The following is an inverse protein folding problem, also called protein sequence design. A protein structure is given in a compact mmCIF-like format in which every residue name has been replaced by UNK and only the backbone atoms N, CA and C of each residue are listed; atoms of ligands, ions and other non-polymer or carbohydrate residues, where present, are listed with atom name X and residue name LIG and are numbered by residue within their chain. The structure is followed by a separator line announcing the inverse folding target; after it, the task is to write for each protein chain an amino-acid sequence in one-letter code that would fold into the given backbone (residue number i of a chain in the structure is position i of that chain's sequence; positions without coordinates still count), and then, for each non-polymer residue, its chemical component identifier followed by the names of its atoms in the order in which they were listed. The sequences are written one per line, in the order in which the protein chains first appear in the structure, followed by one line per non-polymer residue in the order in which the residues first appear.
data_IF_934297529670
#
_entry.id   IF_934297529670
#
_cell.length_a   1.000
_cell.length_b   1.000
_cell.length_c   1.000
_cell.angle_alpha   90.00
_cell.angle_beta   90.00
_cell.angle_gamma   90.00
#
_symmetry.space_group_name_H-M   'P 1'
#
loop_
_entity.id
_entity.type
_entity.pdbx_description
1 polymer ?
#
# COMPACT_ATOMS: atom_id res chain seq x y z
N UNK A 1 -17.59 -10.38 7.82
CA UNK A 1 -16.84 -10.57 6.95
C UNK A 1 -15.93 -9.21 6.71
N UNK A 2 -15.23 -8.29 7.23
CA UNK A 2 -14.34 -7.01 7.09
C UNK A 2 -14.19 -6.70 5.34
N UNK A 3 -15.27 -6.08 4.80
CA UNK A 3 -15.10 -6.06 3.15
C UNK A 3 -13.99 -4.98 3.96
N UNK A 4 -12.98 -4.82 2.60
CA UNK A 4 -12.48 -3.51 2.24
C UNK A 4 -13.40 -2.91 1.34
N UNK A 5 -14.10 -1.67 1.18
CA UNK A 5 -14.56 -0.97 0.07
C UNK A 5 -14.25 -0.80 -0.72
N UNK A 6 -14.63 -1.64 -1.74
CA UNK A 6 -13.41 -1.55 -3.21
C UNK A 6 -14.80 -1.19 -3.94
N UNK A 7 -14.42 -0.68 -5.23
CA UNK A 7 -15.39 -0.28 -5.94
C UNK A 7 -16.37 -1.69 -6.73
N UNK A 8 -17.75 -1.45 -6.88
CA UNK A 8 -18.52 -3.00 -7.37
C UNK A 8 -18.67 -3.77 -6.06
N UNK A 9 -18.22 -3.83 -5.13
CA UNK A 9 -18.61 -4.61 -4.42
C UNK A 9 -19.76 -4.58 -3.55
N UNK A 10 -20.25 -5.57 -3.19
CA UNK A 10 -21.70 -6.12 -2.58
C UNK A 10 -22.11 -4.80 -1.65
N UNK A 11 -21.24 -4.07 -0.96
CA UNK A 11 -21.54 -2.82 -0.67
C UNK A 11 -21.72 -1.41 -0.67
N UNK A 12 -21.12 -1.20 -1.98
CA UNK A 12 -20.67 -0.10 -2.59
C UNK A 12 -22.20 0.27 -3.14
N UNK A 13 -22.66 1.64 -3.34
CA UNK A 13 -23.22 2.28 -4.01
C UNK A 13 -22.86 2.74 -5.62
N UNK A 14 -24.02 3.36 -6.78
CA UNK A 14 -23.51 4.49 -7.51
C UNK A 14 -22.87 5.44 -7.32
N UNK A 15 -23.20 6.29 -6.25
CA UNK A 15 -22.64 7.27 -5.33
C UNK A 15 -21.16 7.24 -4.75
N UNK A 16 -21.14 5.99 -4.07
CA UNK A 16 -19.57 5.49 -3.57
C UNK A 16 -18.80 4.99 -4.74
N UNK A 17 -19.38 4.29 -5.43
CA UNK A 17 -18.56 4.26 -6.89
C UNK A 17 -18.44 5.51 -7.44
N UNK A 18 -18.81 6.57 -7.88
CA UNK A 18 -18.82 7.89 -8.69
C UNK A 18 -17.71 8.73 -7.48
N UNK A 19 -18.34 8.60 -6.20
CA UNK A 19 -17.42 9.28 -5.08
C UNK A 19 -15.76 8.62 -4.99
N UNK A 20 -15.76 7.88 -5.42
CA UNK A 20 -14.05 6.78 -5.56
C UNK A 20 -13.49 6.73 -6.94
N UNK A 21 -14.03 7.37 -7.91
CA UNK A 21 -13.39 7.61 -8.90
C UNK A 21 -13.59 8.97 -8.96
N UNK A 22 -13.95 9.74 -8.65
CA UNK A 22 -13.84 11.50 -8.30
C UNK A 22 -12.33 11.45 -7.28
N UNK A 23 -11.99 10.45 -6.16
CA UNK A 23 -10.99 10.78 -5.22
C UNK A 23 -9.70 10.21 -5.89
N UNK A 24 -10.28 9.09 -7.42
CA UNK A 24 -8.77 8.44 -7.92
C UNK A 24 -8.28 9.30 -9.18
N UNK A 25 -9.50 10.20 -9.53
CA UNK A 25 -9.02 11.07 -10.38
C UNK A 25 -8.06 12.17 -9.94
N UNK A 26 -8.63 13.19 -8.31
CA UNK A 26 -7.96 14.23 -7.59
C UNK A 26 -6.73 13.65 -7.57
N UNK A 27 -6.25 12.40 -6.82
CA UNK A 27 -5.25 11.66 -6.27
C UNK A 27 -4.26 11.58 -7.70
N UNK A 28 -4.14 10.98 -8.51
CA UNK A 28 -3.64 10.78 -9.73
C UNK A 28 -3.22 12.44 -10.40
N UNK A 29 -3.67 13.19 -9.94
CA UNK A 29 -3.81 14.97 -10.88
C UNK A 29 -2.72 15.24 -9.36
N UNK A 30 -2.39 15.03 -8.43
CA UNK A 30 -1.90 15.90 -7.74
C UNK A 30 -0.79 15.41 -6.51
N UNK A 31 -0.68 14.22 -6.63
CA UNK A 31 0.43 13.08 -6.20
C UNK A 31 1.81 12.64 -7.01
N UNK A 32 2.82 13.90 -6.50
CA UNK A 32 3.70 13.45 -6.98
C UNK A 32 4.36 12.18 -6.07
N UNK A 33 4.39 11.85 -5.73
CA UNK A 33 5.06 10.68 -4.76
C UNK A 33 4.01 9.74 -4.38
N UNK A 34 4.73 8.04 -4.07
CA UNK A 34 3.36 7.74 -2.92
C UNK A 34 4.36 6.52 -2.81
N UNK A 35 4.16 5.61 -1.64
CA UNK A 35 4.77 3.96 -1.22
C UNK A 35 3.44 3.10 -1.07
N UNK A 36 3.58 2.00 -1.66
CA UNK A 36 2.78 1.34 -1.46
C UNK A 36 3.63 -0.02 -1.38
N UNK A 37 2.88 -1.24 -0.86
CA UNK A 37 3.29 -2.27 -0.46
C UNK A 37 2.50 -3.75 -1.73
N UNK A 38 3.02 -4.40 -1.58
CA UNK A 38 2.98 -5.78 -2.40
C UNK A 38 2.92 -7.26 -1.56
N UNK A 39 3.55 -6.50 -0.36
CA UNK A 39 3.44 -7.94 0.43
C UNK A 39 3.17 -7.42 1.92
N UNK A 40 3.53 -8.35 2.93
CA UNK A 40 3.08 -8.19 4.55
C UNK A 40 4.32 -8.69 4.97
N UNK A 41 5.31 -9.08 4.79
CA UNK A 41 6.69 -8.97 5.12
C UNK A 41 6.84 -8.34 6.21
N UNK A 42 7.21 -7.40 6.33
CA UNK A 42 7.58 -6.18 6.87
C UNK A 42 8.95 -6.43 7.54
N UNK A 43 8.95 -5.13 8.73
CA UNK A 43 10.19 -5.36 9.40
C UNK A 43 9.63 -6.05 10.72
N UNK A 44 11.22 -6.64 11.27
CA UNK A 44 10.62 -7.95 12.45
C UNK A 44 10.17 -6.23 13.79
N UNK A 45 8.85 -6.62 13.53
CA UNK A 45 8.24 -5.28 15.00
C UNK A 45 6.98 -6.70 15.43
N UNK A 46 6.06 -6.13 16.35
CA UNK A 46 5.48 -7.16 17.15
C UNK A 46 4.19 -7.15 16.48
N UNK A 47 4.01 -5.81 15.48
CA UNK A 47 3.19 -5.35 14.43
C UNK A 47 3.46 -6.42 13.45
N UNK A 48 4.46 -7.23 12.75
CA UNK A 48 4.66 -8.02 11.96
C UNK A 48 3.81 -9.40 11.64
N UNK A 49 3.33 -9.62 13.42
CA UNK A 49 2.76 -11.52 13.25
C UNK A 49 1.28 -10.82 13.07
N UNK A 50 0.55 -9.17 12.98
CA UNK A 50 -0.90 -8.87 13.14
C UNK A 50 -1.30 -9.14 11.68
N UNK A 51 -0.03 -8.25 10.94
CA UNK A 51 -0.23 -8.01 9.81
C UNK A 51 -0.11 -9.18 8.82
N UNK A 52 0.65 -10.11 9.35
CA UNK A 52 1.27 -11.38 8.35
C UNK A 52 -0.21 -12.27 8.50
N UNK A 53 -1.09 -11.87 9.72
CA UNK A 53 -2.61 -12.71 9.85
C UNK A 53 -3.58 -12.22 9.28
N UNK A 54 -3.70 -10.69 9.20
CA UNK A 54 -4.57 -9.86 8.27
C UNK A 54 -4.31 -10.17 6.89
N UNK A 55 -3.38 -10.82 6.41
CA UNK A 55 -2.98 -10.62 5.00
C UNK A 55 -3.30 -12.23 4.43
N UNK A 56 -3.65 -13.03 5.41
CA UNK A 56 -3.34 -14.39 5.32
C UNK A 56 -5.03 -14.78 5.41
N UNK A 57 -6.05 -14.13 6.11
CA UNK A 57 -7.09 -14.44 6.92
C UNK A 57 -8.50 -13.31 5.93
N UNK A 58 -7.89 -12.20 5.85
CA UNK A 58 -8.74 -11.24 4.78
C UNK A 58 -8.68 -11.67 3.69
N UNK A 59 -9.69 -11.77 3.25
CA UNK A 59 -10.44 -12.38 1.89
C UNK A 59 -9.88 -11.17 0.72
N UNK A 60 -8.36 -10.41 0.32
CA UNK A 60 -8.14 -9.89 -0.63
C UNK A 60 -8.55 -10.99 -2.30
N UNK A 61 -9.02 -9.94 -3.24
CA UNK A 61 -8.76 -10.14 -4.26
C UNK A 61 -7.27 -10.53 -5.30
N UNK A 62 -6.21 -10.39 -4.51
CA UNK A 62 -4.94 -10.38 -4.97
C UNK A 62 -4.19 -10.81 -3.70
N UNK A 63 -3.02 -11.77 -3.58
CA UNK A 63 -2.02 -11.58 -2.83
C UNK A 63 -1.16 -10.60 -2.83
N UNK A 64 -0.88 -9.72 -3.53
CA UNK A 64 -0.39 -8.51 -3.22
C UNK A 64 -1.12 -7.67 -2.12
N UNK A 65 -0.76 -7.35 -0.82
CA UNK A 65 -1.36 -6.42 -0.30
C UNK A 65 -0.65 -6.70 1.26
N UNK A 66 -0.32 -5.14 1.79
CA UNK A 66 0.57 -5.07 3.24
C UNK A 66 0.11 -5.66 3.93
N UNK A 67 -1.38 -6.69 4.08
CA UNK A 67 -1.77 -7.15 5.40
C UNK A 67 -3.43 -6.41 5.55
N UNK A 68 -3.35 -5.46 4.84
CA UNK A 68 -5.08 -5.18 4.82
C UNK A 68 -5.29 -4.30 3.71
N UNK A 69 -4.08 -3.28 3.18
CA UNK A 69 -4.62 -3.07 1.81
C UNK A 69 -4.27 -3.10 0.41
N UNK A 70 -4.69 -3.97 -0.74
CA UNK A 70 -4.37 -4.17 -1.76
C UNK A 70 -3.28 -3.13 -2.59
N UNK A 71 -2.57 -3.43 -2.75
CA UNK A 71 -1.52 -3.05 -3.79
C UNK A 71 -2.14 -2.11 -4.86
N UNK A 72 -3.00 -2.28 -5.60
CA UNK A 72 -3.91 -2.13 -6.53
C UNK A 72 -4.45 -0.78 -5.93
N UNK A 73 -5.41 -0.83 -4.86
CA UNK A 73 -6.25 -0.37 -3.98
C UNK A 73 -5.28 1.19 -3.51
N UNK A 74 -3.95 1.02 -2.62
CA UNK A 74 -3.33 1.78 -2.71
C UNK A 74 -2.38 2.85 -3.75
N UNK A 75 -2.73 2.24 -4.66
CA UNK A 75 -2.05 2.76 -6.13
C UNK A 75 -2.83 3.85 -6.37
N UNK A 76 -3.96 3.97 -6.30
CA UNK A 76 -4.97 5.10 -6.20
C UNK A 76 -5.45 5.16 -7.46
N UNK A 77 -5.31 4.58 -8.69
CA UNK A 77 -5.67 4.49 -10.03
C UNK A 77 -4.00 4.52 -10.93
N UNK A 78 -3.33 4.85 -10.09
CA UNK A 78 -1.75 4.96 -10.84
C UNK A 78 -1.85 4.02 -11.51
N UNK A 79 -1.01 3.97 -12.69
CA UNK A 79 -0.58 2.81 -13.45
C UNK A 79 0.77 2.26 -12.38
N UNK A 80 0.50 0.81 -11.85
CA UNK A 80 1.44 0.09 -11.38
C UNK A 80 3.07 -0.13 -11.64
N UNK A 81 2.93 -0.10 -13.08
CA UNK A 81 4.22 0.03 -14.21
C UNK A 81 5.05 1.51 -13.73
N UNK A 82 4.53 2.13 -12.93
CA UNK A 82 5.23 3.25 -12.25
C UNK A 82 5.82 3.54 -11.28
N UNK A 83 5.61 2.30 -10.15
CA UNK A 83 5.99 1.98 -9.21
C UNK A 83 7.59 1.27 -9.35
N UNK A 84 8.51 1.83 -8.84
CA UNK A 84 9.82 0.91 -9.02
C UNK A 84 10.05 0.60 -7.25
N UNK A 85 11.03 -0.45 -7.04
CA UNK A 85 11.75 -1.73 -6.01
C UNK A 85 12.90 -0.89 -4.82
N UNK A 86 13.28 0.29 -5.57
CA UNK A 86 14.35 0.78 -4.76
C UNK A 86 13.50 2.19 -3.85
N UNK A 87 14.54 2.41 -3.15
CA UNK A 87 13.72 3.62 -1.57
C UNK A 87 13.93 4.87 -2.76
N UNK A 88 14.86 5.15 -3.74
CA UNK A 88 15.17 6.10 -4.66
C UNK A 88 14.28 6.22 -5.53
N UNK A 89 12.99 5.32 -5.80
CA UNK A 89 11.68 5.75 -6.67
C UNK A 89 10.86 6.13 -5.86
N UNK A 90 10.85 7.35 -7.13
CA UNK A 90 9.18 8.03 -6.95
C UNK A 90 8.22 7.91 -5.94
N UNK A 91 7.84 6.59 -7.15
CA UNK A 91 6.59 5.63 -7.18
C UNK A 91 7.50 4.18 -6.48
N UNK A 92 7.02 3.98 -5.21
CA UNK A 92 8.05 2.98 -4.62
C UNK A 92 7.46 1.95 -3.88
N UNK A 93 7.15 0.67 -4.34
CA UNK A 93 6.39 -0.37 -3.99
C UNK A 93 7.52 -1.49 -3.18
N UNK A 94 7.28 -1.70 -1.89
CA UNK A 94 7.73 -2.65 -0.57
C UNK A 94 7.13 -3.73 -0.27
N UNK A 95 8.10 -4.40 0.46
CA UNK A 95 7.49 -5.62 0.96
C UNK A 95 7.31 -5.29 2.50
N UNK A 96 6.61 -4.21 2.81
CA UNK A 96 6.12 -3.43 4.03
C UNK A 96 5.46 -3.98 4.54
N UNK A 97 4.95 -4.10 5.50
CA UNK A 97 3.19 -4.26 6.13
C UNK A 97 2.55 -3.21 6.26
N UNK A 98 0.91 -2.60 6.70
CA UNK A 98 0.41 -1.57 6.50
C UNK A 98 0.86 -0.72 7.82
N UNK A 99 1.95 -0.93 9.17
CA UNK A 99 2.50 -0.40 9.74
C UNK A 99 3.95 0.22 9.77
N UNK A 100 4.28 -0.40 9.46
CA UNK A 100 5.78 -0.03 8.49
C UNK A 100 5.81 0.80 7.15
N UNK A 101 4.72 1.23 6.66
CA UNK A 101 4.31 1.95 5.51
C UNK A 101 4.29 3.34 6.43
N UNK A 102 4.08 3.61 7.77
CA UNK A 102 3.73 4.56 8.50
C UNK A 102 5.19 4.72 9.38
N UNK A 103 6.39 4.68 8.95
CA UNK A 103 7.65 5.00 9.66
C UNK A 103 7.65 3.81 11.01
N UNK A 104 6.88 3.18 11.38
CA UNK A 104 6.76 3.17 12.83
C UNK A 104 8.18 2.27 13.25
N UNK A 105 8.58 1.93 12.02
CA UNK A 105 9.83 0.65 12.93
C UNK A 105 11.28 1.07 11.91
N UNK A 106 11.30 2.07 11.33
CA UNK A 106 12.12 2.60 10.93
C UNK A 106 12.98 2.26 9.17
N UNK A 107 13.99 1.76 9.27
CA UNK A 107 14.32 1.03 7.68
C UNK A 107 15.50 -0.34 8.26
N UNK A 108 14.91 -1.42 7.05
CA UNK A 108 15.48 -2.61 7.29
C UNK A 108 17.31 -2.35 6.43
N UNK A 109 18.37 -3.16 7.12
CA UNK A 109 19.46 -2.61 7.14
C UNK A 109 19.82 -2.92 5.70
N UNK A 110 19.31 -3.90 5.18
CA UNK A 110 19.96 -4.55 3.73
C UNK A 110 18.89 -4.67 2.60
N UNK A 111 17.26 -4.67 2.89
CA UNK A 111 16.68 -5.27 2.01
C UNK A 111 15.75 -4.16 2.00
N UNK A 112 16.34 -3.57 0.09
CA UNK A 112 16.33 -2.22 -0.27
C UNK A 112 14.34 -2.14 -0.60
N UNK A 113 13.04 -3.35 -0.20
CA UNK A 113 12.26 -2.89 -0.91
C UNK A 113 11.27 -2.82 0.83
N UNK A 114 12.36 -2.75 1.87
CA UNK A 114 12.08 -2.17 3.28
C UNK A 114 12.50 -1.65 4.15
N UNK A 115 13.05 0.11 3.03
CA UNK A 115 13.25 1.32 3.69
C UNK A 115 12.24 2.01 3.46
N UNK A 116 11.42 2.29 4.36
CA UNK A 116 10.34 3.72 3.85
C UNK A 116 11.30 5.31 4.63
N UNK A 117 11.81 4.81 5.78
CA UNK A 117 12.79 6.13 6.05
C UNK A 117 13.13 6.59 4.64
N UNK A 118 14.25 6.31 4.52
CA UNK A 118 15.11 6.04 3.12
C UNK A 118 14.48 6.85 2.35
N UNK A 119 13.11 6.19 1.56
CA UNK A 119 12.62 6.80 0.63
C UNK A 119 12.15 8.06 1.23
N UNK A 120 11.35 8.20 1.88
CA UNK A 120 11.08 9.74 2.61
C UNK A 120 12.12 10.59 2.57
N UNK A 121 13.63 10.51 3.07
CA UNK A 121 14.82 11.43 2.98
C UNK A 121 15.24 11.38 1.58
N UNK A 122 15.01 10.76 0.85
CA UNK A 122 15.30 10.69 -0.48
C UNK A 122 14.57 11.54 -1.78
N UNK A 123 12.79 11.80 -0.55
CA UNK A 123 11.97 12.71 -1.42
C UNK A 123 12.34 14.04 -1.39
N UNK A 124 12.98 14.55 0.02
CA UNK A 124 12.72 15.81 0.22
C UNK A 124 14.11 16.27 -0.24
#
# INVERSE_FOLDING_TARGET
MLAAAAMNEAHSTSALNSAYVAAQSAFRSNVDAAMCSDNYSGLLSTDQIVYKLGGSLIPHKSQENDGIVEYKSCAGGLSTSKFGKTYDDTFYVTGLNHADTAFRHGDALVVNSQKPVKWFECLL
#
